data_IF_189799469477
#
_entry.id   IF_189799469477
#
_cell.length_a   1.000
_cell.length_b   1.000
_cell.length_c   1.000
_cell.angle_alpha   90.00
_cell.angle_beta   90.00
_cell.angle_gamma   90.00
#
_symmetry.space_group_name_H-M   'P 1'
#
loop_
_entity.id
_entity.type
_entity.pdbx_description
1 polymer ?
#
# COMPACT_ATOMS: atom_id res chain seq x y z
N UNK A 1 9.55 -14.81 12.19
CA UNK A 1 8.15 -14.41 11.91
C UNK A 1 7.42 -14.20 12.85
N UNK A 2 6.47 -13.25 13.43
CA UNK A 2 5.35 -13.13 14.23
C UNK A 2 4.05 -12.42 13.95
N UNK A 3 3.70 -13.72 13.52
CA UNK A 3 2.03 -13.49 13.32
C UNK A 3 0.95 -14.25 13.82
N UNK A 4 0.42 -13.17 14.49
CA UNK A 4 -0.73 -14.10 14.99
C UNK A 4 -2.18 -13.79 14.71
N UNK A 5 -2.43 -14.09 13.14
CA UNK A 5 -3.31 -13.91 12.47
C UNK A 5 -3.17 -15.14 11.81
N UNK A 6 -2.10 -15.72 11.13
CA UNK A 6 -2.51 -17.00 10.18
C UNK A 6 -1.64 -17.79 11.49
N UNK A 7 -1.58 -18.98 11.37
CA UNK A 7 -1.52 -20.19 11.81
C UNK A 7 0.49 -20.29 10.86
N UNK A 8 1.01 -20.98 11.64
CA UNK A 8 2.22 -21.65 10.72
C UNK A 8 2.16 -22.56 9.78
N UNK A 9 1.24 -23.10 9.53
CA UNK A 9 0.43 -24.29 8.46
C UNK A 9 0.49 -23.17 7.11
N UNK A 10 -0.29 -22.20 7.56
CA UNK A 10 -0.92 -21.58 6.47
C UNK A 10 0.21 -20.83 6.05
N UNK A 11 1.29 -20.35 6.83
CA UNK A 11 2.59 -19.62 6.41
C UNK A 11 3.53 -20.51 5.52
N UNK A 12 3.35 -21.82 6.13
CA UNK A 12 4.34 -22.77 5.41
C UNK A 12 3.86 -23.09 3.89
N UNK A 13 2.57 -23.47 4.11
CA UNK A 13 2.49 -23.42 2.60
C UNK A 13 2.39 -22.04 2.08
N UNK A 14 2.35 -20.44 2.42
CA UNK A 14 2.18 -20.02 1.23
C UNK A 14 3.79 -19.66 0.75
N UNK A 15 4.56 -19.72 1.70
CA UNK A 15 6.24 -19.75 1.69
C UNK A 15 6.34 -20.71 0.44
N UNK A 16 6.15 -22.15 0.59
CA UNK A 16 5.50 -23.08 -0.61
C UNK A 16 5.19 -22.74 -1.67
N UNK A 17 4.08 -22.24 -1.61
CA UNK A 17 3.35 -21.87 -3.00
C UNK A 17 4.55 -20.93 -3.83
N UNK A 18 5.22 -20.15 -3.28
CA UNK A 18 6.51 -19.12 -3.06
C UNK A 18 7.55 -20.03 -3.98
N UNK A 19 7.50 -21.24 -4.11
CA UNK A 19 8.83 -21.94 -4.22
C UNK A 19 9.91 -22.33 -2.82
N UNK A 20 9.17 -22.04 -1.80
CA UNK A 20 10.46 -22.75 -0.99
C UNK A 20 9.98 -23.68 -0.29
N UNK A 21 11.49 -24.40 -0.24
CA UNK A 21 11.41 -25.86 -0.05
C UNK A 21 10.91 -25.80 1.42
N UNK A 22 10.56 -27.18 1.71
CA UNK A 22 10.23 -27.27 3.04
C UNK A 22 11.05 -27.61 4.17
N UNK A 23 12.35 -28.78 3.38
CA UNK A 23 13.29 -28.74 4.31
C UNK A 23 14.06 -27.24 5.03
N UNK A 24 14.27 -26.83 3.97
CA UNK A 24 15.06 -25.18 3.94
C UNK A 24 14.11 -24.48 4.08
N UNK A 25 12.69 -24.76 4.81
CA UNK A 25 12.56 -23.84 6.02
C UNK A 25 12.70 -24.00 7.15
N UNK A 26 13.02 -25.31 7.27
CA UNK A 26 12.45 -26.19 8.62
C UNK A 26 13.63 -25.46 9.62
N UNK A 27 14.87 -25.15 9.16
CA UNK A 27 15.75 -24.39 10.12
C UNK A 27 16.48 -23.08 10.13
N UNK A 28 15.37 -22.60 9.07
CA UNK A 28 15.55 -20.96 8.87
C UNK A 28 14.57 -20.25 9.02
N UNK A 29 13.37 -20.95 9.20
CA UNK A 29 12.18 -19.85 9.91
C UNK A 29 11.65 -20.25 11.47
N UNK A 30 11.90 -19.42 12.15
CA UNK A 30 11.31 -19.32 13.36
C UNK A 30 9.75 -18.66 13.27
N UNK A 31 8.88 -19.17 13.43
CA UNK A 31 7.75 -19.01 13.46
C UNK A 31 6.94 -18.78 15.03
N UNK A 32 6.38 -17.46 15.22
CA UNK A 32 5.72 -17.14 16.45
C UNK A 32 4.12 -16.95 16.19
N UNK A 33 2.85 -17.63 17.13
CA UNK A 33 1.59 -17.72 16.63
C UNK A 33 1.00 -16.73 17.85
N UNK A 34 2.38 -16.41 18.62
CA UNK A 34 1.29 -15.53 20.57
C UNK A 34 1.59 -14.03 20.40
N UNK A 35 0.20 -13.17 20.32
CA UNK A 35 0.79 -12.00 20.54
C UNK A 35 1.91 -11.81 21.43
N UNK A 36 2.15 -10.96 21.24
CA UNK A 36 3.69 -10.09 22.38
C UNK A 36 3.58 -9.15 22.97
N UNK A 37 3.87 -9.07 24.14
CA UNK A 37 3.77 -7.39 24.55
C UNK A 37 5.21 -6.54 25.54
N UNK A 38 5.10 -5.49 24.47
CA UNK A 38 5.79 -4.46 24.65
C UNK A 38 5.79 -3.45 24.72
N UNK A 39 6.39 -2.49 25.65
CA UNK A 39 7.72 -2.87 26.34
C UNK A 39 7.70 -3.69 27.37
N UNK A 40 8.69 -4.51 27.75
CA UNK A 40 8.75 -4.77 29.16
C UNK A 40 7.90 -5.92 29.34
N UNK A 41 8.18 -6.89 30.64
CA UNK A 41 7.92 -7.94 30.55
C UNK A 41 8.32 -9.27 30.13
N UNK A 42 8.11 -11.09 30.31
CA UNK A 42 8.56 -11.81 30.16
C UNK A 42 8.56 -12.00 28.57
N UNK A 43 7.72 -11.31 27.73
CA UNK A 43 7.49 -11.66 26.65
C UNK A 43 9.26 -10.15 25.52
N UNK A 44 9.55 -9.53 26.14
CA UNK A 44 10.72 -8.65 25.92
C UNK A 44 11.67 -9.34 26.26
N UNK A 45 11.79 -9.86 27.11
CA UNK A 45 12.96 -11.02 27.41
C UNK A 45 13.46 -12.52 26.63
N UNK A 46 11.67 -13.09 26.44
CA UNK A 46 11.46 -14.20 25.69
C UNK A 46 12.61 -13.77 24.05
N UNK A 47 11.77 -12.78 23.43
CA UNK A 47 12.01 -12.26 22.09
C UNK A 47 13.80 -12.16 21.97
N UNK A 48 14.59 -11.35 22.91
CA UNK A 48 16.12 -11.17 22.87
C UNK A 48 16.52 -12.21 23.12
N UNK A 49 16.06 -13.53 23.63
CA UNK A 49 16.79 -15.01 23.99
C UNK A 49 16.61 -15.60 22.21
N UNK A 50 15.60 -15.31 21.73
CA UNK A 50 14.54 -15.99 20.53
C UNK A 50 15.66 -15.62 19.40
N UNK A 51 16.03 -13.80 19.31
CA UNK A 51 17.11 -13.43 18.52
C UNK A 51 18.45 -14.26 18.59
N UNK A 52 19.13 -13.96 20.42
CA UNK A 52 20.39 -14.55 20.36
C UNK A 52 20.45 -16.02 19.98
N UNK A 53 19.85 -16.89 20.24
CA UNK A 53 19.53 -18.29 19.72
C UNK A 53 19.69 -18.74 18.45
N UNK A 54 18.47 -17.67 17.86
CA UNK A 54 18.28 -17.85 16.23
C UNK A 54 19.14 -17.39 15.54
N UNK A 55 19.64 -16.04 15.68
CA UNK A 55 20.41 -15.49 15.37
C UNK A 55 19.97 -14.94 13.58
N UNK A 56 18.32 -14.19 13.64
CA UNK A 56 17.72 -13.77 11.95
C UNK A 56 18.41 -13.00 11.75
N UNK A 57 18.55 -13.17 9.95
CA UNK A 57 18.79 -11.87 9.12
C UNK A 57 17.58 -10.90 9.35
N UNK A 58 16.42 -11.54 9.30
CA UNK A 58 15.19 -10.39 9.23
C UNK A 58 14.40 -10.90 10.05
N UNK A 59 13.41 -9.63 10.97
CA UNK A 59 12.87 -10.04 12.40
C UNK A 59 11.24 -9.37 11.30
N UNK A 60 10.16 -10.33 10.90
CA UNK A 60 8.63 -9.61 10.29
C UNK A 60 7.74 -10.07 11.56
N UNK A 61 7.30 -8.75 11.43
CA UNK A 61 5.92 -8.34 11.95
C UNK A 61 4.76 -8.64 11.75
N UNK A 62 3.29 -9.37 11.67
CA UNK A 62 2.76 -9.40 10.89
C UNK A 62 1.20 -9.63 11.52
N UNK A 63 0.65 -8.97 11.70
CA UNK A 63 0.81 -7.61 11.30
C UNK A 63 0.40 -7.33 12.61
N UNK A 64 1.29 -5.70 12.38
CA UNK A 64 1.06 -4.49 14.04
C UNK A 64 0.15 -4.62 14.33
N UNK A 65 -1.23 -4.72 13.91
CA UNK A 65 -2.38 -4.43 14.61
C UNK A 65 -2.83 -5.56 15.96
N UNK A 66 -2.36 -7.15 15.19
CA UNK A 66 -2.72 -8.05 15.71
C UNK A 66 -1.22 -8.83 16.89
N UNK A 67 0.17 -8.30 16.29
CA UNK A 67 1.25 -8.66 17.21
C UNK A 67 0.87 -7.27 18.44
N UNK A 68 0.96 -6.57 18.47
CA UNK A 68 1.29 -5.39 19.30
C UNK A 68 -0.04 -4.50 19.63
N UNK A 69 -1.33 -4.94 19.74
CA UNK A 69 -2.52 -4.08 19.59
C UNK A 69 -2.67 -3.01 20.44
N UNK A 70 -1.37 -2.73 21.96
CA UNK A 70 -1.21 -2.05 22.47
C UNK A 70 -0.49 -0.73 21.92
N UNK A 71 0.03 -0.92 20.82
CA UNK A 71 0.98 -0.52 20.37
C UNK A 71 0.08 0.56 19.15
N UNK A 72 -1.27 -0.04 18.40
CA UNK A 72 -1.59 0.55 17.99
C UNK A 72 -3.03 1.73 18.35
N UNK A 73 -3.09 1.39 19.58
CA UNK A 73 -4.21 2.84 20.34
C UNK A 73 -3.58 3.78 20.78
N UNK A 74 -2.47 4.34 20.97
CA UNK A 74 -1.93 5.33 21.32
C UNK A 74 0.07 5.83 20.58
N UNK A 75 0.19 6.44 20.16
CA UNK A 75 1.58 7.48 20.05
C UNK A 75 2.47 6.89 20.72
N UNK A 76 2.44 6.79 22.26
CA UNK A 76 3.55 6.45 22.61
C UNK A 76 4.07 5.19 22.90
N UNK A 77 3.01 4.52 23.07
CA UNK A 77 2.96 3.28 23.20
C UNK A 77 3.57 2.33 22.16
N UNK A 78 3.16 3.19 20.80
CA UNK A 78 3.61 3.00 19.47
C UNK A 78 5.82 3.13 19.39
N UNK A 79 5.74 4.21 19.76
CA UNK A 79 7.30 4.59 20.31
C UNK A 79 8.07 3.67 20.92
N UNK A 80 7.18 3.37 21.79
CA UNK A 80 8.40 2.27 23.28
C UNK A 80 8.10 1.17 21.69
N UNK A 81 6.87 0.55 21.69
CA UNK A 81 7.33 -0.79 20.72
C UNK A 81 8.08 -0.71 19.82
N UNK A 82 8.21 0.45 18.96
CA UNK A 82 9.02 0.49 17.70
C UNK A 82 10.74 0.37 18.57
N UNK A 83 10.65 1.70 19.39
CA UNK A 83 12.28 1.47 19.99
C UNK A 83 12.67 0.20 20.76
N UNK A 84 12.11 -0.43 21.54
CA UNK A 84 11.98 -1.83 21.72
C UNK A 84 13.01 -3.43 20.95
N UNK A 85 11.90 -3.27 20.20
CA UNK A 85 11.79 -4.41 18.97
C UNK A 85 12.69 -3.94 17.58
N UNK A 86 13.39 -2.98 17.65
CA UNK A 86 13.95 -2.18 16.75
C UNK A 86 15.67 -2.50 17.28
N UNK A 87 16.05 -1.92 18.51
CA UNK A 87 17.07 -1.72 19.45
C UNK A 87 17.47 -3.22 19.62
N UNK A 88 16.39 -4.10 19.71
CA UNK A 88 17.20 -5.50 20.24
C UNK A 88 17.11 -6.37 18.99
N UNK A 89 16.60 -6.19 17.66
CA UNK A 89 16.90 -6.33 16.47
C UNK A 89 18.55 -6.29 16.31
N UNK A 90 18.42 -5.14 16.19
CA UNK A 90 20.10 -4.53 15.72
C UNK A 90 20.79 -4.91 16.04
N UNK A 91 20.67 -5.57 17.63
CA UNK A 91 21.94 -5.55 18.44
C UNK A 91 22.53 -6.88 17.79
N UNK A 92 21.93 -7.75 17.51
CA UNK A 92 22.25 -8.94 17.21
C UNK A 92 22.69 -8.97 15.71
N UNK A 93 22.16 -7.70 14.98
CA UNK A 93 23.04 -7.45 13.68
C UNK A 93 21.41 -7.61 12.61
N UNK A 94 19.78 -7.99 12.70
CA UNK A 94 18.87 -8.46 12.49
C UNK A 94 18.15 -7.34 11.63
N UNK A 95 17.78 -7.12 10.48
CA UNK A 95 16.93 -6.45 10.46
C UNK A 95 15.30 -6.33 10.39
N UNK A 96 14.46 -5.64 10.38
CA UNK A 96 13.03 -5.52 11.27
C UNK A 96 12.13 -5.08 9.99
N UNK A 97 11.02 -5.73 9.91
CA UNK A 97 10.24 -5.81 8.63
C UNK A 97 8.54 -5.42 9.76
N UNK A 98 8.00 -4.65 9.56
CA UNK A 98 6.34 -4.17 10.20
C UNK A 98 5.91 -4.29 9.55
N UNK A 99 4.66 -5.24 8.91
CA UNK A 99 3.90 -5.15 8.21
C UNK A 99 2.18 -4.03 9.10
N UNK A 100 2.10 -3.26 8.71
CA UNK A 100 0.76 -2.68 9.25
C UNK A 100 -0.17 -2.09 7.97
N UNK A 101 -1.62 -2.83 8.29
CA UNK A 101 -3.01 -2.05 7.66
C UNK A 101 -3.11 -0.07 7.79
N UNK A 102 -2.75 -0.12 6.05
CA UNK A 102 -3.75 1.42 6.59
C UNK A 102 -5.01 0.92 7.40
N UNK A 103 -5.76 2.12 8.06
CA UNK A 103 -7.10 2.39 8.22
C UNK A 103 -7.78 2.57 6.92
N UNK A 104 -8.79 2.33 6.82
CA UNK A 104 -10.18 2.22 5.83
C UNK A 104 -9.97 3.71 5.81
N UNK A 105 -10.08 4.74 5.16
CA UNK A 105 -10.43 5.89 5.44
C UNK A 105 -11.97 5.81 5.36
N UNK A 106 -12.44 6.50 6.54
CA UNK A 106 -13.30 6.47 7.23
C UNK A 106 -14.65 7.21 5.47
N UNK A 107 -15.68 6.64 5.40
CA UNK A 107 -16.74 6.61 4.62
C UNK A 107 -16.71 7.80 4.41
N UNK A 108 -16.02 8.79 2.98
CA UNK A 108 -16.20 9.90 2.22
C UNK A 108 -15.12 10.81 2.12
N UNK A 109 -13.78 10.82 2.78
CA UNK A 109 -12.75 11.37 2.26
C UNK A 109 -12.06 10.66 1.33
N UNK A 110 -11.77 11.47 0.11
CA UNK A 110 -11.37 11.15 -1.31
C UNK A 110 -9.81 10.33 -0.92
N UNK A 111 -9.41 10.12 -2.16
CA UNK A 111 -8.16 9.16 -2.18
C UNK A 111 -6.98 10.19 -2.42
N UNK A 112 -7.25 11.81 -2.08
CA UNK A 112 -6.06 12.38 -2.16
C UNK A 112 -4.81 12.12 -1.22
N UNK A 113 -3.59 11.52 -2.92
CA UNK A 113 -2.23 11.79 -2.30
C UNK A 113 -1.39 10.63 -1.51
N UNK A 114 -1.15 9.45 -2.20
CA UNK A 114 -0.33 8.63 -0.90
C UNK A 114 -0.08 8.65 0.71
N UNK A 115 0.21 10.04 0.68
CA UNK A 115 0.16 10.41 2.06
C UNK A 115 -1.31 10.81 2.53
N UNK A 116 -2.14 10.83 2.41
CA UNK A 116 -3.27 11.08 3.12
C UNK A 116 -3.74 8.83 3.30
N UNK A 117 -3.63 8.38 2.58
CA UNK A 117 -3.72 7.15 3.08
C UNK A 117 -3.01 6.75 4.39
N UNK A 118 -1.37 7.49 4.54
CA UNK A 118 -1.02 7.18 5.86
C UNK A 118 -1.49 7.94 6.96
N UNK A 119 -2.28 8.45 6.75
CA UNK A 119 -3.08 9.36 7.93
C UNK A 119 -3.43 8.56 9.02
N UNK A 120 -3.05 8.63 9.99
CA UNK A 120 -2.75 7.79 11.47
C UNK A 120 -1.50 6.86 11.39
N UNK A 121 -0.55 6.80 10.34
CA UNK A 121 0.73 5.87 10.40
C UNK A 121 1.64 6.72 10.28
N UNK A 122 1.55 8.29 10.66
CA UNK A 122 2.38 9.16 10.44
C UNK A 122 3.72 9.02 11.45
N UNK A 123 3.46 8.48 12.42
CA UNK A 123 4.47 8.21 13.57
C UNK A 123 5.25 6.63 12.82
N UNK A 124 4.56 5.50 12.69
CA UNK A 124 4.98 4.15 12.32
C UNK A 124 6.39 4.99 10.88
N UNK A 125 6.00 6.03 10.06
CA UNK A 125 6.37 6.08 8.85
C UNK A 125 7.84 7.16 9.39
N UNK A 126 7.94 7.78 10.54
CA UNK A 126 8.47 8.64 11.41
C UNK A 126 9.72 7.91 11.78
N UNK A 127 9.31 7.08 12.79
CA UNK A 127 10.07 6.07 12.95
C UNK A 127 10.65 5.07 11.99
N UNK A 128 10.15 4.90 11.03
CA UNK A 128 10.89 3.65 10.16
C UNK A 128 12.39 4.49 9.37
N UNK A 129 13.24 3.28 9.07
CA UNK A 129 14.40 3.65 8.07
C UNK A 129 14.52 4.08 6.80
N UNK A 130 13.18 3.34 6.53
CA UNK A 130 12.74 3.15 5.30
C UNK A 130 11.08 2.93 5.42
N UNK A 131 10.08 3.33 4.03
CA UNK A 131 8.39 2.79 4.41
C UNK A 131 8.24 2.72 3.09
N UNK A 132 7.58 1.98 2.74
CA UNK A 132 6.59 1.28 1.70
C UNK A 132 5.34 1.31 1.44
N UNK A 133 4.73 1.62 0.61
CA UNK A 133 2.97 1.46 0.40
C UNK A 133 3.15 0.96 -0.88
N UNK A 134 2.34 -0.57 -0.48
CA UNK A 134 1.84 -1.26 -0.89
C UNK A 134 0.45 -1.23 -1.76
N UNK A 135 -0.01 -0.66 -2.64
CA UNK A 135 -1.30 -1.09 -3.62
C UNK A 135 -1.78 -1.21 -4.33
N UNK A 136 -3.19 -1.85 -4.46
CA UNK A 136 -3.59 -2.98 -4.94
C UNK A 136 -4.02 -1.83 -6.15
N UNK A 137 -3.65 -2.49 -7.37
CA UNK A 137 -4.25 -1.71 -8.77
C UNK A 137 -5.49 -3.17 -9.29
N UNK A 138 -5.68 -3.95 -8.91
CA UNK A 138 -6.47 -5.20 -9.53
C UNK A 138 -6.64 -6.60 -8.48
N UNK A 139 -7.25 -7.25 -8.86
CA UNK A 139 -6.70 -8.77 -8.57
C UNK A 139 -5.12 -9.29 -8.92
N UNK A 140 -4.74 -9.58 -7.86
CA UNK A 140 -3.03 -9.93 -8.24
C UNK A 140 -1.89 -8.82 -8.67
N UNK A 141 -2.34 -7.55 -8.24
CA UNK A 141 -1.94 -6.49 -9.45
C UNK A 141 -1.34 -5.68 -8.25
N UNK A 142 -0.32 -5.03 -7.72
CA UNK A 142 -0.03 -3.60 -7.51
C UNK A 142 0.64 -3.26 -7.15
N UNK A 143 1.05 -2.22 -6.81
CA UNK A 143 2.52 -1.11 -7.05
C UNK A 143 3.01 -0.97 -5.98
N UNK A 144 4.26 -1.43 -5.69
CA UNK A 144 4.73 -0.70 -4.48
C UNK A 144 5.34 0.66 -4.44
N UNK A 145 5.17 1.64 -3.83
CA UNK A 145 6.16 2.70 -3.79
C UNK A 145 6.79 3.33 -2.22
N UNK A 146 8.07 4.18 -2.63
CA UNK A 146 8.45 4.63 -1.64
C UNK A 146 7.90 5.32 -1.01
N UNK A 147 7.20 5.62 0.18
CA UNK A 147 6.98 6.73 1.14
C UNK A 147 7.66 7.45 2.16
N UNK A 148 9.01 6.96 2.26
CA UNK A 148 10.45 7.39 3.03
C UNK A 148 11.41 6.19 2.91
N UNK A 149 12.06 7.48 2.54
CA UNK A 149 13.67 7.56 1.67
C UNK A 149 14.68 8.12 2.61
N UNK A 150 14.73 7.89 3.53
CA UNK A 150 16.26 9.00 5.02
C UNK A 150 17.44 8.53 4.42
N UNK A 151 17.94 6.83 4.39
CA UNK A 151 19.25 6.82 4.08
C UNK A 151 19.61 6.19 2.59
N UNK A 152 18.83 6.19 1.78
CA UNK A 152 18.24 5.38 0.65
C UNK A 152 17.71 6.32 -0.49
N UNK A 153 18.21 6.41 -1.55
CA UNK A 153 17.48 6.80 -2.41
C UNK A 153 16.35 6.50 -2.83
N UNK A 154 15.35 7.23 -3.41
CA UNK A 154 13.88 6.90 -3.93
C UNK A 154 14.42 5.79 -4.92
N UNK A 155 13.63 5.24 -4.79
CA UNK A 155 13.39 4.08 -5.77
C UNK A 155 11.82 4.21 -6.51
N UNK A 156 11.76 4.55 -7.81
CA UNK A 156 10.66 4.79 -8.73
C UNK A 156 9.71 3.63 -8.28
N UNK A 157 7.94 3.44 -8.77
CA UNK A 157 7.03 3.05 -8.13
C UNK A 157 7.23 1.74 -8.81
N UNK A 158 7.27 0.49 -8.36
CA UNK A 158 7.42 -0.67 -8.82
C UNK A 158 6.43 -1.92 -9.00
N UNK A 159 6.06 -2.10 -9.99
CA UNK A 159 5.02 -2.82 -10.19
C UNK A 159 5.22 -4.36 -9.99
N UNK A 160 4.24 -4.94 -9.40
CA UNK A 160 4.33 -6.33 -8.46
C UNK A 160 2.98 -7.04 -8.78
N UNK A 161 3.13 -8.18 -9.67
CA UNK A 161 2.14 -9.10 -9.81
C UNK A 161 2.55 -10.51 -9.46
N UNK A 162 1.50 -10.98 -8.87
CA UNK A 162 1.11 -12.53 -8.78
C UNK A 162 0.95 -13.18 -9.96
N UNK A 163 1.32 -14.33 -10.45
CA UNK A 163 1.27 -15.20 -11.40
C UNK A 163 0.88 -16.89 -10.96
N UNK A 164 -0.04 -17.36 -10.76
CA UNK A 164 -0.58 -18.98 -10.30
C UNK A 164 -0.34 -19.75 -11.68
N UNK A 165 -0.02 -20.52 -11.09
CA UNK A 165 0.32 -21.76 -12.34
C UNK A 165 0.09 -23.06 -11.33
N UNK A 166 -0.48 -23.99 -12.19
CA UNK A 166 -0.67 -25.47 -11.47
C UNK A 166 0.75 -26.04 -11.09
N UNK A 167 0.98 -26.64 -9.98
CA UNK A 167 1.65 -27.03 -9.50
C UNK A 167 2.41 -28.53 -10.52
N UNK A 168 3.16 -29.25 -10.55
CA UNK A 168 3.30 -30.47 -11.00
C UNK A 168 2.85 -31.81 -10.70
N UNK A 169 2.67 -32.28 -11.78
CA UNK A 169 1.33 -33.51 -10.88
C UNK A 169 2.26 -34.22 -9.58
N UNK A 170 1.67 -34.41 -8.56
CA UNK A 170 2.51 -35.13 -7.28
C UNK A 170 3.39 -34.35 -6.64
N UNK A 171 3.26 -32.74 -7.03
CA UNK A 171 3.39 -31.27 -5.63
C UNK A 171 2.85 -31.40 -4.43
N UNK A 172 3.55 -31.22 -3.43
CA UNK A 172 2.62 -31.00 -1.77
C UNK A 172 1.90 -29.82 -1.98
N UNK A 173 1.64 -28.67 -2.93
CA UNK A 173 1.56 -27.51 -2.96
C UNK A 173 0.48 -27.67 -4.63
N UNK A 174 -1.22 -27.30 -4.03
CA UNK A 174 -1.87 -27.17 -5.51
C UNK A 174 -1.82 -25.97 -6.45
N UNK A 175 -0.78 -25.34 -6.06
CA UNK A 175 -0.29 -24.25 -6.83
C UNK A 175 1.13 -23.49 -6.57
N UNK A 176 1.36 -23.02 -7.65
CA UNK A 176 3.17 -22.28 -7.57
C UNK A 176 2.93 -20.74 -7.65
N UNK A 177 2.89 -19.93 -6.83
CA UNK A 177 2.86 -18.38 -7.35
C UNK A 177 4.06 -17.70 -7.21
N UNK A 178 4.28 -16.91 -8.57
CA UNK A 178 5.26 -16.39 -9.28
C UNK A 178 5.10 -14.97 -8.66
N UNK A 179 5.93 -14.40 -7.95
CA UNK A 179 6.18 -13.03 -8.08
C UNK A 179 6.76 -12.11 -9.11
N UNK A 180 6.06 -11.37 -10.25
CA UNK A 180 6.28 -11.15 -11.27
C UNK A 180 7.02 -9.48 -10.60
N UNK A 181 7.78 -8.82 -11.62
CA UNK A 181 8.73 -7.14 -10.72
C UNK A 181 8.43 -6.88 -12.09
N UNK A 182 7.09 -6.12 -12.96
CA UNK A 182 7.14 -5.84 -14.21
C UNK A 182 7.64 -4.04 -14.63
N UNK A 183 9.40 -4.06 -13.77
CA UNK A 183 10.10 -2.71 -13.76
C UNK A 183 9.13 -1.52 -13.23
N UNK A 184 9.76 -0.59 -13.53
CA UNK A 184 9.31 0.88 -12.78
C UNK A 184 8.08 1.42 -13.50
N UNK A 185 7.34 2.19 -12.92
CA UNK A 185 6.20 2.56 -13.61
C UNK A 185 6.58 4.31 -13.70
N UNK A 186 7.26 4.60 -15.15
CA UNK A 186 7.21 5.90 -15.02
C UNK A 186 6.43 6.89 -14.50
N UNK A 187 6.92 7.67 -13.94
CA UNK A 187 5.79 8.77 -12.70
C UNK A 187 4.50 9.47 -13.87
N UNK A 188 5.21 9.62 -15.18
CA UNK A 188 4.31 9.76 -16.07
C UNK A 188 2.79 9.17 -17.05
N UNK A 189 3.35 7.61 -16.35
CA UNK A 189 2.28 6.87 -16.84
C UNK A 189 1.91 6.53 -15.57
N UNK A 190 2.19 6.84 -14.02
CA UNK A 190 1.61 6.82 -13.16
C UNK A 190 0.90 8.24 -13.10
N UNK A 191 0.52 8.78 -13.48
CA UNK A 191 -0.85 9.70 -13.51
C UNK A 191 -1.54 9.22 -12.97
N UNK A 192 -2.42 9.46 -12.14
CA UNK A 192 -3.67 8.63 -11.03
C UNK A 192 -4.50 8.41 -12.12
N UNK A 193 -5.12 7.31 -11.84
CA UNK A 193 -6.35 6.93 -12.61
C UNK A 193 -7.09 8.56 -12.87
N UNK A 194 -6.79 9.28 -11.90
CA UNK A 194 -7.81 10.41 -11.68
C UNK A 194 -7.25 11.49 -12.92
N UNK A 195 -5.82 11.84 -12.58
CA UNK A 195 -5.44 12.54 -13.72
C UNK A 195 -5.56 12.38 -15.39
N UNK A 196 -5.40 11.02 -15.66
CA UNK A 196 -5.20 10.10 -17.09
C UNK A 196 -7.11 10.75 -17.46
N UNK A 197 -7.74 10.15 -16.41
CA UNK A 197 -9.38 10.46 -16.21
C UNK A 197 -9.70 12.18 -16.66
N UNK A 198 -9.21 12.72 -15.81
CA UNK A 198 -9.03 14.34 -15.95
C UNK A 198 -8.82 15.20 -17.19
N UNK A 199 -7.76 14.34 -18.20
CA UNK A 199 -7.35 14.78 -19.08
C UNK A 199 -7.67 14.52 -20.23
N UNK A 200 -8.88 12.98 -19.91
CA UNK A 200 -9.50 12.61 -21.23
C UNK A 200 -10.67 12.91 -21.17
N UNK A 201 -11.49 13.65 -20.08
CA UNK A 201 -12.71 14.25 -19.49
C UNK A 201 -12.27 15.42 -20.29
N UNK A 202 -11.63 16.27 -19.83
CA UNK A 202 -11.40 18.07 -20.56
C UNK A 202 -11.17 18.09 -21.99
N UNK A 203 -10.47 16.83 -22.56
CA UNK A 203 -10.14 16.58 -24.02
C UNK A 203 -11.94 16.07 -24.92
N UNK A 204 -12.20 15.43 -24.04
CA UNK A 204 -13.90 15.12 -24.68
C UNK A 204 -15.01 16.16 -24.76
N UNK A 205 -14.84 17.27 -23.17
CA UNK A 205 -15.37 18.17 -23.42
C UNK A 205 -15.12 19.28 -23.99
N UNK A 206 -13.58 19.76 -24.39
CA UNK A 206 -13.73 20.45 -25.51
C UNK A 206 -13.84 19.97 -26.75
N UNK A 207 -13.26 18.91 -27.52
CA UNK A 207 -13.99 18.62 -28.99
C UNK A 207 -15.62 18.41 -28.60
N UNK A 208 -16.40 18.43 -27.70
CA UNK A 208 -17.83 18.16 -28.30
C UNK A 208 -18.52 19.77 -28.22
N UNK A 209 -19.47 19.15 -29.15
CA UNK A 209 -19.94 20.84 -30.29
C UNK A 209 -20.57 21.38 -29.21
N UNK A 210 -21.23 21.19 -27.93
CA UNK A 210 -21.69 22.20 -27.04
C UNK A 210 -20.81 22.64 -25.92
N UNK A 211 -19.70 22.16 -25.69
CA UNK A 211 -18.86 22.35 -24.72
C UNK A 211 -19.06 21.64 -23.70
N UNK A 212 -20.35 20.87 -23.79
CA UNK A 212 -20.85 20.01 -22.35
C UNK A 212 -21.04 18.30 -22.88
N UNK A 213 -20.64 17.44 -21.86
CA UNK A 213 -20.40 16.35 -22.37
C UNK A 213 -21.56 15.53 -21.77
N UNK A 214 -22.07 13.95 -21.36
CA UNK A 214 -23.15 13.67 -20.89
C UNK A 214 -21.91 13.06 -20.26
N UNK A 215 -22.51 12.54 -18.60
CA UNK A 215 -21.74 11.38 -17.82
C UNK A 215 -21.73 10.26 -18.61
N UNK A 216 -22.36 9.38 -19.00
CA UNK A 216 -22.92 8.46 -19.92
C UNK A 216 -21.25 8.34 -20.43
N UNK A 217 -21.22 9.31 -21.67
CA UNK A 217 -20.41 9.43 -22.22
C UNK A 217 -18.36 9.64 -21.70
N UNK A 218 -18.62 10.08 -20.60
CA UNK A 218 -17.28 10.56 -19.75
C UNK A 218 -17.08 9.12 -18.68
N UNK A 219 -17.89 8.45 -18.67
CA UNK A 219 -18.18 7.09 -17.59
C UNK A 219 -17.08 5.91 -18.73
N UNK A 220 -17.20 6.01 -19.65
CA UNK A 220 -16.67 5.19 -20.70
C UNK A 220 -15.40 5.48 -20.76
N UNK A 221 -14.40 6.57 -20.55
CA UNK A 221 -13.61 6.65 -20.69
C UNK A 221 -12.18 6.50 -19.82
N UNK A 222 -12.98 5.53 -18.50
CA UNK A 222 -11.86 4.84 -17.94
C UNK A 222 -11.62 3.54 -18.49
N UNK A 223 -10.22 3.39 -18.36
CA UNK A 223 -9.55 2.25 -18.71
C UNK A 223 -9.01 1.20 -17.51
N UNK A 224 -9.82 0.40 -17.57
CA UNK A 224 -9.87 -0.64 -16.33
C UNK A 224 -10.97 -0.26 -15.31
N UNK A 225 -10.82 1.30 -14.99
CA UNK A 225 -11.52 1.13 -13.68
C UNK A 225 -12.80 0.94 -13.92
N UNK A 226 -13.71 0.87 -12.54
CA UNK A 226 -15.18 0.48 -11.98
C UNK A 226 -16.05 1.75 -12.60
N UNK A 227 -17.24 1.46 -13.20
CA UNK A 227 -17.99 3.04 -12.69
C UNK A 227 -17.84 3.25 -11.50
N UNK A 228 -18.49 3.05 -10.31
CA UNK A 228 -17.93 3.65 -8.76
C UNK A 228 -17.01 4.63 -9.01
N UNK A 229 -15.64 4.02 -9.50
CA UNK A 229 -14.60 5.34 -9.61
C UNK A 229 -14.53 6.26 -10.10
N UNK A 230 -15.02 5.64 -11.65
CA UNK A 230 -15.00 6.96 -12.39
C UNK A 230 -16.09 8.24 -11.97
N UNK A 231 -16.85 7.72 -11.21
CA UNK A 231 -18.17 8.36 -10.86
C UNK A 231 -17.82 9.10 -9.73
N UNK A 232 -17.05 8.77 -8.61
CA UNK A 232 -16.16 9.73 -7.85
C UNK A 232 -14.75 10.67 -8.50
N UNK A 233 -14.51 10.12 -9.60
CA UNK A 233 -13.27 11.17 -10.08
C UNK A 233 -14.27 12.04 -10.64
N UNK A 234 -15.48 11.93 -11.23
CA UNK A 234 -16.48 13.14 -11.51
C UNK A 234 -16.83 14.46 -10.58
N UNK A 235 -17.07 13.24 -9.48
CA UNK A 235 -17.00 14.27 -8.22
C UNK A 235 -16.20 15.24 -7.57
N UNK A 236 -15.04 14.34 -8.26
CA UNK A 236 -14.02 15.39 -7.44
C UNK A 236 -13.30 16.71 -8.26
N UNK A 237 -13.36 16.38 -9.19
CA UNK A 237 -13.05 17.04 -10.31
C UNK A 237 -14.24 18.44 -10.41
N UNK A 238 -15.56 18.13 -9.74
CA UNK A 238 -16.22 19.25 -9.61
C UNK A 238 -16.04 19.94 -8.50
N UNK A 239 -15.60 18.86 -7.32
CA UNK A 239 -15.77 19.73 -6.16
C UNK A 239 -14.00 20.71 -6.58
N UNK A 240 -13.11 20.12 -7.07
CA UNK A 240 -11.88 20.78 -7.26
C UNK A 240 -11.72 22.29 -8.34
N UNK A 241 -13.19 22.15 -9.26
CA UNK A 241 -13.38 23.38 -9.65
C UNK A 241 -12.45 22.69 -11.15
N UNK A 242 -12.01 21.87 -11.68
CA UNK A 242 -11.71 21.15 -12.33
C UNK A 242 -12.67 20.79 -13.71
N UNK A 243 -14.11 20.48 -13.25
CA UNK A 243 -15.22 21.03 -14.36
C UNK A 243 -16.36 21.63 -13.37
N UNK A 244 -17.06 22.03 -14.42
CA UNK A 244 -18.54 22.39 -13.85
C UNK A 244 -19.60 21.29 -14.01
N UNK A 245 -20.63 21.20 -13.48
CA UNK A 245 -21.82 20.61 -13.35
C UNK A 245 -23.20 21.33 -13.65
N UNK A 246 -23.23 21.85 -15.11
CA UNK A 246 -24.07 22.64 -15.09
C UNK A 246 -25.87 22.60 -14.99
N UNK A 247 -26.34 20.77 -15.34
CA UNK A 247 -27.21 20.13 -14.86
C UNK A 247 -27.19 18.87 -14.89
N UNK A 248 -27.95 18.02 -14.11
CA UNK A 248 -27.65 16.68 -13.67
C UNK A 248 -27.47 15.92 -14.72
N UNK A 249 -25.91 15.21 -14.58
CA UNK A 249 -26.00 13.96 -15.91
C UNK A 249 -24.80 14.60 -16.73
N UNK A 250 -24.36 16.15 -16.45
CA UNK A 250 -24.07 16.93 -17.75
C UNK A 250 -23.03 17.61 -16.81
N UNK A 251 -21.39 17.90 -17.61
CA UNK A 251 -20.21 18.27 -17.17
C UNK A 251 -19.50 19.27 -18.30
N UNK A 252 -19.39 20.21 -17.92
CA UNK A 252 -18.94 21.36 -18.47
C UNK A 252 -17.23 21.57 -18.32
N UNK A 253 -16.13 22.30 -19.09
CA UNK A 253 -15.61 23.35 -18.30
C UNK A 253 -15.75 24.39 -17.49
N UNK A 254 -15.26 25.23 -16.59
CA UNK A 254 -15.56 25.89 -15.31
C UNK A 254 -16.08 26.84 -16.32
N UNK A 255 -16.59 28.08 -16.06
CA UNK A 255 -17.14 29.51 -17.11
C UNK A 255 -15.15 29.71 -16.54
N UNK A 256 -14.77 30.27 -17.05
CA UNK A 256 -13.43 31.04 -16.78
C UNK A 256 -13.49 32.16 -15.88
N UNK A 257 -12.92 31.73 -14.59
CA UNK A 257 -13.06 32.60 -13.66
C UNK A 257 -12.41 33.78 -14.37
N UNK A 258 -13.00 35.18 -14.14
CA UNK A 258 -12.79 36.88 -14.42
C UNK A 258 -11.73 37.27 -13.52
N UNK A 259 -10.44 36.62 -12.74
CA UNK A 259 -9.04 36.67 -12.25
C UNK A 259 -8.33 37.24 -13.82
N UNK A 260 -8.21 38.25 -13.77
CA UNK A 260 -7.33 39.01 -14.59
C UNK A 260 -6.08 38.16 -14.12
N UNK A 261 -5.01 37.97 -14.57
CA UNK A 261 -3.52 38.49 -14.60
C UNK A 261 -3.03 39.39 -15.20
N UNK A 262 -3.19 40.46 -14.77
CA UNK A 262 -1.74 41.28 -15.26
C UNK A 262 -0.68 41.07 -15.52
N UNK A 263 -0.40 40.85 -17.05
CA UNK A 263 1.15 40.69 -17.81
C UNK A 263 1.95 41.82 -16.91
N UNK A 264 2.80 41.89 -16.34
CA UNK A 264 3.60 42.77 -15.61
C UNK A 264 4.94 42.65 -16.26
N UNK A 265 4.71 43.38 -17.24
CA UNK A 265 5.92 43.65 -18.12
C UNK A 265 7.63 44.08 -17.91
#
# INVERSE_FOLDING_TARGET
YIDVENGEVLARRRLQQLGADAEAIGGRLHYVTESVIFPGGDDSQRYADTLIAFRPDLVVIDTLASAAPSAESDTESMSLFLYDIWHRARAVGSACLVLAHLRKSQQGAARDAPLDSLRGAGHLVGAASRAWLLEPRGPEKFVLRDVKTREFPACPPTRVSLVDSEAAAGGVVDKLTAVVVDGVEDEETAESGLLRFQKNVLTLIDNHPTGVAPAAALLTLGDGETDKTLRNYLTEMVASGVVARPKRGFYSRPPSSPFHIEETA
#
